data_IF_824421745260
#
_entry.id   IF_824421745260
#
_cell.length_a   1.000
_cell.length_b   1.000
_cell.length_c   1.000
_cell.angle_alpha   90.00
_cell.angle_beta   90.00
_cell.angle_gamma   90.00
#
_symmetry.space_group_name_H-M   'P 1'
#
loop_
_entity.id
_entity.type
_entity.pdbx_description
1 polymer ?
#
# COMPACT_ATOMS: atom_id res chain seq x y z
N UNK A 1 7.06 45.24 -4.71
CA UNK A 1 8.19 45.16 -3.55
C UNK A 1 7.69 44.85 -1.97
N UNK A 2 7.42 43.83 -1.95
CA UNK A 2 6.96 43.41 -0.84
C UNK A 2 7.69 42.49 0.24
N UNK A 3 7.54 42.16 1.36
CA UNK A 3 8.59 41.14 1.92
C UNK A 3 8.09 39.83 2.08
N UNK A 4 9.61 39.29 1.77
CA UNK A 4 9.52 37.69 2.26
C UNK A 4 9.64 37.76 3.95
N UNK A 5 8.75 36.69 4.51
CA UNK A 5 9.58 36.51 5.60
C UNK A 5 8.85 34.77 5.84
N UNK A 6 10.39 34.60 5.47
CA UNK A 6 10.86 33.53 6.14
C UNK A 6 11.07 32.88 7.49
N UNK A 7 9.38 32.48 7.74
CA UNK A 7 9.85 31.83 9.53
C UNK A 7 10.28 30.52 9.02
N UNK A 8 11.64 30.76 9.71
CA UNK A 8 12.86 29.38 9.53
C UNK A 8 12.78 29.24 11.24
N UNK A 9 11.64 28.32 12.31
CA UNK A 9 12.09 27.09 13.13
C UNK A 9 10.89 26.99 13.88
N UNK A 10 10.15 25.68 13.51
CA UNK A 10 9.93 24.32 14.27
C UNK A 10 8.82 23.76 13.02
N UNK A 11 10.00 23.15 12.20
CA UNK A 11 9.17 21.69 11.85
C UNK A 11 8.79 20.39 12.57
N UNK A 12 7.66 20.52 12.90
CA UNK A 12 6.67 19.09 13.76
C UNK A 12 7.74 18.06 13.17
N UNK A 13 6.95 16.89 14.26
CA UNK A 13 7.49 15.46 13.87
C UNK A 13 6.99 15.09 12.37
N UNK A 14 5.80 15.78 12.33
CA UNK A 14 4.61 15.53 10.68
C UNK A 14 5.53 16.23 10.35
N UNK A 15 6.32 16.89 9.99
CA UNK A 15 7.17 17.39 8.99
C UNK A 15 8.63 17.07 8.87
N UNK A 16 9.08 16.08 9.65
CA UNK A 16 9.90 15.23 9.66
C UNK A 16 9.85 13.81 8.67
N UNK A 17 8.96 13.09 8.78
CA UNK A 17 8.72 12.37 8.06
C UNK A 17 7.08 13.16 7.01
N UNK A 18 7.69 12.72 5.69
CA UNK A 18 7.70 13.11 4.46
C UNK A 18 5.78 13.04 4.49
N UNK A 19 4.77 13.57 4.20
CA UNK A 19 3.76 13.63 3.80
C UNK A 19 3.51 12.24 2.46
N UNK A 20 2.38 11.30 2.88
CA UNK A 20 2.03 10.39 2.47
C UNK A 20 1.67 10.46 1.20
N UNK A 21 2.44 9.89 -0.05
CA UNK A 21 2.35 10.49 -1.37
C UNK A 21 3.11 11.39 -1.75
N UNK A 22 3.74 12.82 -1.08
CA UNK A 22 3.65 13.66 -1.16
C UNK A 22 4.84 13.99 -2.40
N UNK A 23 5.82 12.69 -2.87
CA UNK A 23 6.91 13.13 -4.03
C UNK A 23 6.21 12.78 -5.51
N UNK A 24 5.28 11.87 -4.95
CA UNK A 24 4.42 11.65 -6.41
C UNK A 24 3.27 12.49 -6.43
N UNK A 25 2.74 12.91 -5.78
CA UNK A 25 1.90 14.14 -5.82
C UNK A 25 2.61 15.68 -6.97
N UNK A 26 3.68 15.77 -5.61
CA UNK A 26 4.78 16.65 -6.56
C UNK A 26 5.14 16.84 -8.03
N UNK A 27 5.66 15.21 -8.17
CA UNK A 27 5.75 14.83 -10.00
C UNK A 27 4.78 15.29 -10.75
N UNK A 28 3.28 14.42 -10.43
CA UNK A 28 2.40 14.54 -11.03
C UNK A 28 1.92 16.17 -11.74
N UNK A 29 1.91 16.84 -10.29
CA UNK A 29 1.84 18.42 -10.87
C UNK A 29 2.50 18.83 -11.68
N UNK A 30 4.06 18.60 -11.71
CA UNK A 30 5.01 19.15 -12.04
C UNK A 30 4.61 18.81 -13.77
N UNK A 31 4.05 17.43 -14.17
CA UNK A 31 3.74 16.71 -15.30
C UNK A 31 2.53 17.91 -15.92
N UNK A 32 1.55 18.07 -15.13
CA UNK A 32 0.30 18.63 -15.57
C UNK A 32 -0.54 17.72 -15.30
N UNK A 33 -0.57 16.67 -14.85
CA UNK A 33 -1.36 15.83 -14.59
C UNK A 33 -2.29 16.02 -13.21
N UNK A 34 -3.32 15.84 -13.64
CA UNK A 34 -4.61 15.85 -12.32
C UNK A 34 -4.72 14.75 -11.60
N UNK A 35 -4.31 14.52 -10.31
CA UNK A 35 -4.77 13.82 -9.33
C UNK A 35 -5.57 13.92 -8.10
N UNK A 36 -5.83 13.26 -7.88
CA UNK A 36 -6.55 13.58 -6.64
C UNK A 36 -6.72 12.50 -5.12
N UNK A 37 -6.95 12.78 -4.49
CA UNK A 37 -6.43 11.69 -2.54
C UNK A 37 -7.97 11.59 -2.32
N UNK A 38 -8.67 9.50 -2.25
CA UNK A 38 -9.48 9.70 -1.49
C UNK A 38 -9.22 10.11 0.23
N UNK A 39 -9.87 10.57 0.63
CA UNK A 39 -10.37 10.17 2.28
C UNK A 39 -10.41 9.40 2.61
N UNK A 40 -9.72 8.02 2.76
CA UNK A 40 -9.81 6.98 3.38
C UNK A 40 -9.85 6.95 4.77
N UNK A 41 -10.54 6.56 5.58
CA UNK A 41 -10.16 6.48 7.33
C UNK A 41 -9.54 5.16 7.37
N UNK A 42 -8.36 5.12 8.09
CA UNK A 42 -7.09 4.35 8.41
C UNK A 42 -7.67 2.70 9.47
N UNK A 43 -8.65 3.41 10.27
CA UNK A 43 -9.52 2.51 11.00
C UNK A 43 -10.25 1.24 10.51
N UNK A 44 -10.41 2.09 9.43
CA UNK A 44 -12.20 1.61 8.79
C UNK A 44 -12.16 0.28 8.10
N UNK A 45 -12.47 -1.03 8.35
CA UNK A 45 -12.49 -1.97 7.44
C UNK A 45 -12.85 -1.99 6.13
N UNK A 46 -12.65 -2.98 4.81
CA UNK A 46 -12.61 -2.94 3.56
C UNK A 46 -14.00 -2.20 2.90
N UNK A 47 -14.59 -3.07 3.46
CA UNK A 47 -16.09 -2.54 2.77
C UNK A 47 -16.98 -1.59 2.95
N UNK A 48 -16.30 -0.56 4.42
CA UNK A 48 -16.57 0.88 4.34
C UNK A 48 -15.90 1.63 4.12
N UNK A 49 -14.34 1.49 3.23
CA UNK A 49 -13.54 2.10 2.09
C UNK A 49 -13.58 2.13 1.18
N UNK A 50 -14.06 0.60 0.69
CA UNK A 50 -14.74 0.34 -0.83
C UNK A 50 -15.71 1.49 -0.95
N UNK A 51 -16.80 2.04 -0.21
CA UNK A 51 -17.73 2.63 -0.11
C UNK A 51 -17.15 4.04 -0.44
N UNK A 52 -16.51 4.47 0.06
CA UNK A 52 -15.92 5.71 0.36
C UNK A 52 -15.02 6.20 -0.81
N UNK A 53 -14.49 5.15 -1.60
CA UNK A 53 -13.34 4.66 -3.09
C UNK A 53 -14.55 4.61 -4.12
N UNK A 54 -15.85 4.28 -3.90
CA UNK A 54 -16.48 4.13 -5.05
C UNK A 54 -17.52 6.08 -5.39
N UNK A 55 -17.73 6.10 -4.15
CA UNK A 55 -18.49 7.62 -4.05
C UNK A 55 -17.24 8.85 -5.07
N UNK A 56 -15.91 8.56 -4.35
CA UNK A 56 -14.93 9.43 -4.71
C UNK A 56 -14.87 9.27 -6.56
N UNK A 57 -14.98 8.10 -6.90
CA UNK A 57 -14.41 8.06 -8.08
C UNK A 57 -16.03 8.13 -9.41
N UNK A 58 -17.05 8.22 -8.61
CA UNK A 58 -18.59 8.74 -8.90
C UNK A 58 -18.44 10.41 -9.26
N UNK A 59 -17.50 10.69 -8.26
CA UNK A 59 -17.45 12.35 -8.63
C UNK A 59 -16.40 13.03 -9.59
N UNK A 60 -15.53 11.84 -10.15
CA UNK A 60 -14.62 12.24 -10.94
C UNK A 60 -14.92 11.68 -12.17
N UNK A 61 -14.94 13.00 -13.14
CA UNK A 61 -16.17 12.98 -14.43
C UNK A 61 -15.08 12.34 -15.58
N UNK A 62 -14.07 11.77 -14.94
CA UNK A 62 -13.18 11.08 -16.21
C UNK A 62 -12.64 9.65 -15.67
N UNK A 63 -12.43 8.98 -16.28
CA UNK A 63 -11.68 7.09 -16.12
C UNK A 63 -10.33 7.68 -15.40
N UNK A 64 -9.96 7.24 -14.62
CA UNK A 64 -8.95 7.02 -13.54
C UNK A 64 -7.91 6.13 -13.60
N UNK A 65 -7.25 6.34 -13.54
CA UNK A 65 -5.91 5.37 -12.96
C UNK A 65 -5.58 5.63 -11.38
N UNK A 66 -5.54 4.36 -10.69
CA UNK A 66 -5.92 4.26 -9.39
C UNK A 66 -4.59 3.32 -8.75
N UNK A 67 -3.33 4.12 -8.01
CA UNK A 67 -2.51 4.09 -7.33
C UNK A 67 -2.85 4.25 -5.49
N UNK A 68 -2.36 2.58 -5.25
CA UNK A 68 -2.45 2.65 -3.48
C UNK A 68 -1.28 1.51 -2.91
N UNK A 69 -1.46 1.81 -1.68
CA UNK A 69 -0.12 1.48 -0.74
C UNK A 69 -1.01 0.68 0.20
N UNK A 70 -0.19 -0.49 0.52
CA UNK A 70 -0.70 -1.31 1.98
C UNK A 70 -2.33 -1.83 1.11
N UNK A 71 -2.77 -1.70 2.95
CA UNK A 71 -4.52 -1.73 3.03
C UNK A 71 -5.38 -1.37 1.98
N UNK A 72 -4.77 -0.10 1.02
CA UNK A 72 -5.73 0.58 0.18
C UNK A 72 -5.47 -0.49 -0.94
N UNK A 73 -5.03 -1.23 -1.40
CA UNK A 73 -4.96 -2.58 -1.89
C UNK A 73 -6.30 -3.38 -1.85
N UNK A 74 -6.67 -3.66 -0.62
CA UNK A 74 -7.63 -4.94 -0.23
C UNK A 74 -8.94 -4.10 -0.74
N UNK A 75 -8.73 -2.44 0.21
CA UNK A 75 -9.91 -1.88 0.16
C UNK A 75 -10.37 -1.26 -1.22
N UNK A 76 -9.25 -1.48 -2.28
CA UNK A 76 -9.32 -0.98 -3.88
C UNK A 76 -10.23 -2.04 -4.66
N UNK A 77 -9.86 -3.69 -4.06
CA UNK A 77 -10.19 -5.26 -4.83
C UNK A 77 -11.59 -5.71 -3.96
N UNK A 78 -11.67 -4.68 -3.03
CA UNK A 78 -13.18 -4.66 -2.47
C UNK A 78 -14.09 -4.12 -3.62
N UNK A 79 -13.70 -3.00 -3.29
CA UNK A 79 -14.82 -1.66 -4.49
C UNK A 79 -14.71 -2.51 -5.68
N UNK A 80 -13.79 -2.91 -6.72
CA UNK A 80 -14.10 -3.19 -7.85
C UNK A 80 -15.03 -4.68 -7.96
N UNK A 81 -14.42 -5.72 -6.50
CA UNK A 81 -15.37 -6.96 -6.61
C UNK A 81 -16.93 -6.68 -6.11
N UNK A 82 -16.99 -5.44 -5.73
CA UNK A 82 -18.86 -5.27 -5.32
C UNK A 82 -19.31 -4.48 -6.10
N UNK A 83 -18.13 -3.32 -6.74
CA UNK A 83 -19.05 -2.44 -7.82
C UNK A 83 -18.88 -2.66 -9.35
N UNK A 84 -19.13 -3.88 -9.67
CA UNK A 84 -18.89 -4.29 -11.53
C UNK A 84 -18.96 -2.87 -12.07
N UNK A 85 -19.97 -1.92 -11.95
CA UNK A 85 -20.21 -0.64 -12.60
C UNK A 85 -19.35 0.10 -12.41
N UNK A 86 -18.90 0.33 -11.74
CA UNK A 86 -17.34 1.39 -11.52
C UNK A 86 -15.83 0.54 -12.15
N UNK A 87 -15.82 -0.04 -12.78
CA UNK A 87 -15.25 -1.00 -13.57
C UNK A 87 -14.61 -0.16 -14.82
N UNK A 88 -15.41 0.01 -15.68
CA UNK A 88 -15.56 0.56 -16.90
C UNK A 88 -14.49 2.28 -16.78
N UNK A 89 -14.66 2.84 -15.38
CA UNK A 89 -14.31 3.89 -14.51
C UNK A 89 -13.13 4.21 -14.65
N UNK A 90 -12.18 2.58 -14.39
CA UNK A 90 -10.86 2.20 -13.55
C UNK A 90 -10.00 1.65 -14.94
N UNK A 91 -9.39 2.57 -15.50
CA UNK A 91 -8.46 2.49 -16.56
C UNK A 91 -7.46 1.57 -16.16
N UNK A 92 -6.86 1.54 -15.16
CA UNK A 92 -5.97 0.32 -14.27
C UNK A 92 -5.66 0.84 -13.19
N UNK A 93 -4.97 -0.22 -12.40
CA UNK A 93 -4.47 0.14 -11.23
C UNK A 93 -3.15 0.12 -10.51
N UNK A 94 -2.67 0.35 -9.93
CA UNK A 94 -1.48 -0.48 -9.07
C UNK A 94 -2.03 -0.42 -7.55
N UNK A 95 -0.76 -1.66 -7.13
CA UNK A 95 -0.79 -1.96 -5.71
C UNK A 95 0.46 -2.19 -5.25
N UNK A 96 0.38 -0.75 -4.35
CA UNK A 96 2.26 -1.30 -3.91
C UNK A 96 2.28 -1.37 -2.22
N UNK A 97 2.89 -2.92 -2.35
CA UNK A 97 2.94 -3.68 -0.86
C UNK A 97 1.62 -4.03 -0.49
N UNK A 98 0.55 -4.65 -1.40
CA UNK A 98 -0.99 -4.32 -0.46
C UNK A 98 -1.00 -6.31 -0.22
N UNK A 99 -1.27 -6.57 1.18
CA UNK A 99 -1.32 -7.72 1.95
C UNK A 99 -2.63 -8.46 1.07
N UNK A 100 -2.64 -8.83 -0.09
CA UNK A 100 -3.87 -9.57 -1.05
C UNK A 100 -3.70 -10.91 0.00
N UNK A 101 -3.05 -11.55 0.05
CA UNK A 101 -2.59 -12.96 1.15
C UNK A 101 -2.84 -12.37 2.49
N UNK A 102 -2.61 -11.21 2.99
CA UNK A 102 -3.02 -10.91 4.70
C UNK A 102 -1.34 -10.99 4.65
N UNK A 103 -1.32 -10.58 5.87
CA UNK A 103 0.13 -10.50 6.95
C UNK A 103 0.24 -11.85 8.18
N UNK A 104 1.35 -12.64 7.95
CA UNK A 104 1.45 -13.37 9.42
C UNK A 104 1.98 -12.67 10.41
N UNK A 105 2.53 -11.46 10.85
CA UNK A 105 2.79 -10.55 11.84
C UNK A 105 1.43 -9.83 12.44
N UNK A 106 0.26 -9.52 11.64
CA UNK A 106 -0.87 -9.48 12.14
C UNK A 106 -1.87 -10.85 12.59
N UNK A 107 -1.25 -11.79 12.27
CA UNK A 107 -1.78 -13.10 13.09
C UNK A 107 -1.50 -13.23 14.18
N UNK A 108 -0.15 -13.10 14.28
CA UNK A 108 0.77 -13.14 15.53
C UNK A 108 0.02 -12.42 16.43
N UNK A 109 -0.14 -10.75 15.99
CA UNK A 109 -0.47 -10.12 17.35
C UNK A 109 -1.51 -10.34 17.52
N UNK A 110 -2.88 -10.51 16.50
CA UNK A 110 -4.54 -11.10 17.01
C UNK A 110 -4.36 -12.53 18.20
N UNK A 111 -3.37 -13.54 17.63
CA UNK A 111 -3.74 -14.61 18.39
C UNK A 111 -3.37 -14.78 19.80
N UNK A 112 -2.21 -14.06 20.69
CA UNK A 112 -1.90 -13.77 21.63
C UNK A 112 -1.36 -12.30 22.44
N UNK A 113 -1.90 -12.44 23.81
CA UNK A 113 -1.65 -11.18 24.63
C UNK A 113 0.32 -10.77 24.38
N UNK A 114 1.02 -11.91 24.66
CA UNK A 114 2.36 -12.25 24.14
C UNK A 114 2.80 -11.30 23.10
N UNK A 115 2.30 -11.55 22.24
CA UNK A 115 2.58 -11.17 20.76
C UNK A 115 2.04 -9.60 20.43
N UNK A 116 1.03 -9.11 21.05
CA UNK A 116 0.44 -8.07 21.26
C UNK A 116 1.46 -6.93 21.91
N UNK A 117 2.27 -7.50 23.17
CA UNK A 117 3.12 -6.54 23.69
C UNK A 117 4.65 -6.42 22.91
N UNK A 118 4.69 -7.78 21.97
CA UNK A 118 6.13 -7.89 21.14
C UNK A 118 5.87 -6.80 20.00
N UNK A 119 4.80 -6.52 19.30
CA UNK A 119 4.17 -6.16 18.52
C UNK A 119 3.21 -4.94 18.95
N UNK A 120 3.58 -4.09 20.00
CA UNK A 120 2.70 -3.29 20.34
C UNK A 120 2.14 -1.75 19.58
N UNK A 121 3.09 -1.87 18.56
CA UNK A 121 3.33 -0.43 17.63
C UNK A 121 2.65 -0.61 16.32
N UNK A 122 2.01 -1.99 15.70
CA UNK A 122 1.70 -2.47 14.72
C UNK A 122 0.17 -2.15 14.51
N UNK A 123 -0.55 -2.00 15.83
CA UNK A 123 -1.89 -1.51 15.22
C UNK A 123 -1.78 -0.08 14.78
N UNK A 124 -1.04 0.77 15.02
CA UNK A 124 -0.90 2.50 14.46
C UNK A 124 -0.09 2.35 12.86
N UNK A 125 1.02 1.18 12.38
CA UNK A 125 1.18 1.38 11.36
C UNK A 125 0.26 0.56 10.68
N UNK A 126 -0.34 -0.26 10.88
CA UNK A 126 -1.36 -1.06 9.76
C UNK A 126 -2.81 -0.51 10.01
N UNK A 127 -2.93 0.66 10.77
CA UNK A 127 -4.24 1.87 10.24
C UNK A 127 -5.19 1.96 12.15
N UNK A 128 -4.19 1.31 12.45
CA UNK A 128 -5.22 2.45 13.90
C UNK A 128 -5.97 1.14 14.77
N UNK A 129 -6.40 0.14 14.38
CA UNK A 129 -7.87 -0.74 14.88
C UNK A 129 -7.62 -2.07 14.74
N UNK A 130 -8.26 -2.73 15.79
CA UNK A 130 -8.52 -4.39 15.33
C UNK A 130 -8.42 -4.93 14.48
N UNK A 131 -10.02 -4.37 14.09
CA UNK A 131 -10.71 -4.02 12.88
C UNK A 131 -9.97 -4.26 11.45
N UNK A 132 -9.19 -2.90 11.82
CA UNK A 132 -8.35 -2.50 10.46
C UNK A 132 -7.20 -4.28 10.61
N UNK A 133 -6.74 -4.34 11.32
CA UNK A 133 -5.68 -5.71 11.58
C UNK A 133 -5.90 -7.08 11.19
N UNK A 134 -7.51 -7.08 11.65
CA UNK A 134 -7.93 -8.50 11.48
C UNK A 134 -8.36 -8.76 9.96
N UNK A 135 -8.45 -7.75 8.81
CA UNK A 135 -8.71 -7.24 7.84
C UNK A 135 -7.63 -7.46 7.08
N UNK A 136 -6.32 -7.52 7.63
CA UNK A 136 -4.79 -7.76 7.16
C UNK A 136 -4.40 -9.19 7.79
N UNK A 137 -5.38 -10.06 8.53
CA UNK A 137 -4.92 -11.69 8.77
C UNK A 137 -5.34 -12.17 7.59
N UNK A 138 -3.93 -13.20 7.37
CA UNK A 138 -4.31 -14.22 6.26
C UNK A 138 -5.20 -14.85 6.52
N UNK A 139 -5.49 -15.41 7.56
CA UNK A 139 -7.02 -16.50 7.36
C UNK A 139 -8.29 -15.42 6.12
N UNK A 140 -8.40 -14.18 6.82
CA UNK A 140 -9.30 -13.61 6.51
C UNK A 140 -9.13 -13.32 5.43
N UNK A 141 -7.84 -12.88 4.41
CA UNK A 141 -7.45 -12.75 3.34
C UNK A 141 -7.38 -13.60 2.21
N UNK A 142 -7.31 -15.08 2.96
CA UNK A 142 -7.59 -15.90 2.41
C UNK A 142 -9.04 -16.73 2.16
N UNK A 143 -9.80 -16.55 2.90
CA UNK A 143 -11.16 -16.85 2.67
C UNK A 143 -11.95 -15.88 1.67
N UNK A 144 -11.46 -14.78 1.77
CA UNK A 144 -12.33 -13.76 0.71
C UNK A 144 -11.66 -13.82 -0.47
N UNK A 145 -10.56 -14.23 -0.91
CA UNK A 145 -9.71 -14.44 -2.24
C UNK A 145 -10.74 -15.61 -2.82
N UNK A 146 -10.50 -16.26 -1.67
CA UNK A 146 -11.14 -17.99 -1.99
C UNK A 146 -13.02 -17.95 -2.43
N UNK A 147 -13.41 -17.12 -1.62
CA UNK A 147 -14.86 -16.46 -1.84
C UNK A 147 -15.32 -15.41 -3.07
N UNK A 148 -14.81 -15.02 -4.01
CA UNK A 148 -14.25 -13.93 -4.59
C UNK A 148 -13.61 -14.50 -5.74
N UNK A 149 -12.65 -15.45 -5.86
CA UNK A 149 -12.18 -15.94 -7.26
C UNK A 149 -12.36 -15.56 -8.21
N UNK A 150 -13.44 -15.95 -8.72
CA UNK A 150 -14.31 -15.39 -10.08
C UNK A 150 -14.31 -14.22 -10.21
N UNK A 151 -14.93 -13.24 -9.27
CA UNK A 151 -14.96 -11.88 -9.38
C UNK A 151 -13.57 -11.18 -9.69
N UNK A 152 -12.43 -11.52 -8.84
CA UNK A 152 -11.01 -10.96 -8.49
C UNK A 152 -10.61 -11.49 -10.49
N UNK A 153 -10.74 -12.47 -10.75
CA UNK A 153 -10.62 -12.74 -12.08
C UNK A 153 -10.90 -12.24 -12.83
N UNK A 154 -11.98 -11.63 -12.85
CA UNK A 154 -13.04 -10.69 -14.17
C UNK A 154 -12.17 -9.70 -13.51
N UNK A 155 -12.14 -8.98 -12.33
CA UNK A 155 -11.48 -7.74 -12.37
C UNK A 155 -9.96 -7.73 -13.19
N UNK A 156 -9.06 -8.51 -12.35
CA UNK A 156 -7.75 -8.64 -13.02
C UNK A 156 -7.56 -8.56 -14.94
N UNK A 157 -9.11 -9.65 -15.71
CA UNK A 157 -8.99 -9.44 -16.96
C UNK A 157 -9.34 -8.56 -18.03
N UNK A 158 -10.59 -7.42 -16.76
CA UNK A 158 -10.53 -5.72 -17.37
C UNK A 158 -10.44 -5.02 -17.30
N UNK A 159 -9.18 -4.81 -16.48
CA UNK A 159 -8.37 -4.15 -16.61
C UNK A 159 -6.84 -4.19 -16.31
N UNK A 160 -5.54 -3.49 -17.11
CA UNK A 160 -4.06 -3.76 -16.39
C UNK A 160 -4.12 -3.59 -14.47
N UNK A 161 -3.49 -4.29 -14.49
CA UNK A 161 -3.18 -4.34 -13.06
C UNK A 161 -1.33 -4.82 -12.51
N UNK A 162 -0.93 -3.52 -12.11
CA UNK A 162 0.45 -4.09 -11.65
C UNK A 162 0.42 -3.96 -10.12
N UNK A 163 1.05 -4.91 -9.36
CA UNK A 163 1.13 -5.42 -8.59
C UNK A 163 2.92 -5.21 -8.44
N UNK A 164 2.99 -4.49 -6.70
CA UNK A 164 4.35 -3.97 -6.44
C UNK A 164 4.72 -4.90 -5.46
N UNK A 165 5.75 -5.13 -5.15
CA UNK A 165 6.54 -5.66 -4.08
C UNK A 165 7.60 -4.99 -3.45
N UNK A 166 8.36 -5.31 -2.32
CA UNK A 166 9.71 -4.79 -2.24
C UNK A 166 9.79 -5.89 -1.13
N UNK A 167 11.63 -6.22 -0.84
CA UNK A 167 12.17 -7.22 0.77
C UNK A 167 13.27 -6.41 1.21
N UNK A 168 13.03 -6.77 2.15
CA UNK A 168 14.59 -6.20 3.11
C UNK A 168 15.46 -7.22 3.45
N UNK A 169 16.79 -7.68 2.77
CA UNK A 169 17.41 -8.34 3.98
C UNK A 169 18.31 -7.81 5.14
N UNK A 170 18.76 -9.02 5.96
CA UNK A 170 19.07 -8.71 6.92
C UNK A 170 20.58 -8.27 7.51
N UNK A 171 20.84 -7.14 6.00
CA UNK A 171 22.31 -7.28 5.76
C UNK A 171 22.36 -5.36 5.96
N UNK A 172 21.63 -4.62 6.54
CA UNK A 172 21.82 -2.99 6.56
C UNK A 172 23.01 -2.69 7.88
N UNK A 173 24.02 -2.19 7.32
CA UNK A 173 24.58 -1.83 8.74
C UNK A 173 24.53 -0.78 9.52
N UNK A 174 24.75 -0.88 10.98
CA UNK A 174 24.39 -0.59 11.70
C UNK A 174 24.29 0.82 12.51
N UNK A 175 23.79 1.53 11.23
CA UNK A 175 23.19 3.52 11.42
C UNK A 175 21.80 3.49 11.21
N UNK A 176 21.09 2.49 12.35
CA UNK A 176 19.87 2.58 12.48
C UNK A 176 18.98 2.15 11.60
N UNK A 177 18.27 1.12 11.13
CA UNK A 177 17.28 0.14 10.45
C UNK A 177 15.92 0.91 10.73
N UNK A 178 14.69 0.42 9.56
CA UNK A 178 13.63 1.20 9.69
C UNK A 178 13.06 0.54 11.24
N UNK A 179 12.25 1.22 11.64
CA UNK A 179 11.18 1.24 12.62
C UNK A 179 10.14 -0.42 12.30
N UNK A 180 10.33 -0.76 11.05
CA UNK A 180 9.63 -2.49 10.70
C UNK A 180 10.82 -3.70 10.79
N UNK A 181 11.98 -3.20 11.29
CA UNK A 181 12.85 -4.33 11.60
C UNK A 181 12.71 -5.62 12.34
N UNK A 182 12.06 -5.30 13.56
CA UNK A 182 11.37 -6.45 14.25
C UNK A 182 10.70 -7.24 13.83
N UNK A 183 9.79 -6.56 12.86
CA UNK A 183 8.93 -7.55 12.23
C UNK A 183 9.07 -8.11 11.39
N UNK A 184 10.11 -7.34 10.50
CA UNK A 184 11.24 -7.90 9.11
C UNK A 184 11.79 -9.61 9.57
N UNK A 185 12.00 -9.45 10.49
CA UNK A 185 13.43 -10.21 11.32
C UNK A 185 12.58 -11.57 11.57
N UNK A 186 11.49 -11.22 11.88
CA UNK A 186 10.54 -12.19 12.81
C UNK A 186 10.23 -13.32 11.71
N UNK A 187 9.79 -12.37 10.55
CA UNK A 187 9.08 -12.98 9.20
C UNK A 187 10.38 -13.83 8.31
N UNK A 188 11.74 -13.50 8.31
CA UNK A 188 12.64 -13.78 7.97
C UNK A 188 13.21 -14.92 8.16
N UNK A 189 13.79 -14.74 9.53
CA UNK A 189 14.66 -15.70 10.69
C UNK A 189 13.47 -16.96 10.89
N UNK A 190 12.25 -16.51 11.46
CA UNK A 190 11.16 -17.71 11.80
C UNK A 190 10.86 -18.26 11.23
N UNK A 191 9.91 -17.39 9.92
CA UNK A 191 8.86 -18.06 8.79
C UNK A 191 9.62 -18.48 7.76
N UNK A 192 11.00 -17.92 7.76
CA UNK A 192 11.50 -17.62 5.97
C UNK A 192 10.79 -17.26 4.45
N UNK A 193 10.29 -15.57 5.11
CA UNK A 193 9.21 -14.97 4.46
C UNK A 193 10.23 -13.67 4.35
N UNK A 194 10.72 -13.75 2.70
CA UNK A 194 10.90 -11.98 2.53
C UNK A 194 10.01 -11.11 2.44
N UNK A 195 9.98 -10.24 2.93
CA UNK A 195 9.28 -9.44 3.45
C UNK A 195 9.77 -7.88 3.72
N UNK A 196 9.05 -6.88 3.31
CA UNK A 196 9.06 -5.54 3.41
C UNK A 196 9.08 -4.83 4.72
N UNK A 197 8.90 -5.64 5.98
CA UNK A 197 8.63 -5.27 7.48
C UNK A 197 7.07 -5.57 7.98
N UNK A 198 6.12 -5.76 6.62
CA UNK A 198 4.73 -5.80 7.43
C UNK A 198 4.34 -6.86 6.47
N UNK A 199 4.64 -7.06 5.14
CA UNK A 199 4.04 -7.37 4.56
C UNK A 199 4.81 -8.38 3.28
N UNK A 200 5.11 -9.79 3.44
CA UNK A 200 5.83 -10.92 2.65
C UNK A 200 5.73 -10.89 0.95
N UNK A 201 6.44 -10.90 0.76
CA UNK A 201 6.49 -11.01 -1.21
C UNK A 201 5.38 -11.92 -1.43
N UNK A 202 5.19 -13.40 -1.15
CA UNK A 202 4.52 -14.23 -1.03
C UNK A 202 2.86 -13.75 -1.42
N UNK A 203 2.41 -12.61 -0.50
CA UNK A 203 0.73 -11.79 -0.13
C UNK A 203 0.57 -10.74 -1.16
N UNK A 204 1.95 -10.68 -2.03
CA UNK A 204 2.02 -8.88 -2.62
C UNK A 204 1.01 -9.10 -4.19
N UNK A 205 0.86 -10.32 -4.55
CA UNK A 205 0.26 -10.45 -5.43
C UNK A 205 -1.21 -11.51 -5.81
N UNK A 206 -2.09 -11.38 -7.28
CA UNK A 206 -2.81 -12.13 -7.49
C UNK A 206 -2.74 -12.77 -8.81
N UNK A 207 -3.29 -13.67 -9.04
CA UNK A 207 -3.36 -14.44 -10.45
C UNK A 207 -3.83 -12.69 -11.68
N UNK A 208 -3.37 -12.56 -12.46
CA UNK A 208 -4.00 -11.05 -13.77
C UNK A 208 -2.74 -10.37 -13.57
N UNK A 209 -2.13 -10.15 -12.29
CA UNK A 209 -1.51 -8.80 -12.23
C UNK A 209 -0.04 -9.08 -13.03
N UNK A 210 0.83 -7.87 -13.47
CA UNK A 210 1.92 -8.07 -13.00
C UNK A 210 2.66 -7.77 -12.15
N UNK A 211 3.65 -8.61 -11.46
CA UNK A 211 4.46 -8.53 -10.39
C UNK A 211 5.44 -8.05 -10.57
N UNK A 212 5.58 -6.79 -10.00
CA UNK A 212 6.98 -6.29 -9.47
C UNK A 212 7.72 -6.50 -8.56
N UNK A 213 9.08 -6.93 -8.00
CA UNK A 213 9.43 -7.41 -7.06
C UNK A 213 10.30 -6.75 -6.96
N UNK A 214 11.55 -5.95 -5.92
CA UNK A 214 12.62 -5.33 -5.69
C UNK A 214 13.25 -5.67 -4.38
N UNK A 215 14.42 -5.70 -4.66
CA UNK A 215 15.51 -5.68 -2.67
C UNK A 215 15.59 -4.61 -2.53
N UNK A 216 15.77 -4.21 -1.05
CA UNK A 216 16.49 -3.27 -0.19
C UNK A 216 15.28 -2.39 -0.20
N UNK A 217 14.33 -2.11 -0.13
CA UNK A 217 13.44 -0.96 0.08
C UNK A 217 11.99 -2.16 1.50
N UNK A 218 11.97 -1.28 2.56
CA UNK A 218 10.92 -1.46 3.32
C UNK A 218 9.31 -0.56 2.95
N UNK A 219 8.54 -1.28 3.74
CA UNK A 219 6.99 -0.76 3.45
C UNK A 219 6.50 0.63 3.30
N UNK A 220 7.75 1.34 3.60
CA UNK A 220 7.21 3.03 4.31
C UNK A 220 7.88 3.98 2.97
N UNK A 221 9.72 3.45 2.25
CA UNK A 221 10.20 3.72 1.81
C UNK A 221 9.82 4.24 0.09
N UNK A 222 8.46 3.51 0.06
CA UNK A 222 7.34 3.36 -1.23
C UNK A 222 6.77 5.05 -1.11
N UNK A 223 6.38 5.50 0.10
CA UNK A 223 5.34 6.17 0.18
C UNK A 223 5.75 7.83 1.10
N UNK A 224 6.83 7.44 1.74
CA UNK A 224 6.85 8.46 2.77
C UNK A 224 8.48 8.89 2.75
N UNK A 225 9.03 9.77 3.20
CA UNK A 225 10.23 10.22 2.94
C UNK A 225 10.60 10.04 4.08
N UNK A 226 11.70 9.51 4.54
CA UNK A 226 12.75 9.34 5.74
C UNK A 226 14.14 10.04 5.40
N UNK A 227 14.72 10.57 6.53
CA UNK A 227 16.27 10.77 6.65
C UNK A 227 17.01 9.54 6.11
N UNK A 228 17.15 8.29 6.21
CA UNK A 228 17.71 7.03 6.73
C UNK A 228 18.04 6.75 5.48
N UNK A 229 17.17 6.41 4.51
CA UNK A 229 16.91 5.77 3.12
C UNK A 229 16.12 7.17 1.90
N UNK A 230 17.10 6.44 0.60
CA UNK A 230 17.21 7.22 -0.33
C UNK A 230 16.04 6.84 -0.84
N UNK A 231 15.12 6.39 -1.77
CA UNK A 231 14.46 5.99 -2.46
C UNK A 231 13.42 7.10 -3.40
N UNK A 232 13.66 6.90 -4.75
CA UNK A 232 12.87 7.86 -5.65
C UNK A 232 11.93 7.44 -6.05
N UNK A 233 10.52 8.16 -5.38
CA UNK A 233 9.30 7.81 -5.64
C UNK A 233 8.80 8.15 -6.74
N UNK A 234 9.37 9.44 -7.49
CA UNK A 234 8.78 9.96 -8.23
C UNK A 234 9.04 9.31 -9.67
N UNK A 235 10.44 8.64 -9.83
CA UNK A 235 10.53 7.31 -10.86
C UNK A 235 10.11 6.06 -10.57
N UNK A 236 10.16 5.91 -9.13
CA UNK A 236 9.03 4.48 -9.07
C UNK A 236 7.61 4.69 -9.44
N UNK A 237 7.17 5.86 -9.16
CA UNK A 237 5.42 5.96 -9.71
C UNK A 237 5.71 5.90 -11.53
N UNK A 238 6.28 6.94 -11.87
CA UNK A 238 6.51 6.86 -13.48
C UNK A 238 7.03 5.72 -14.00
N UNK A 239 7.79 4.41 -13.12
CA UNK A 239 7.98 3.21 -13.79
C UNK A 239 6.61 2.18 -13.87
N UNK A 240 5.87 2.31 -12.85
CA UNK A 240 4.75 1.18 -11.92
C UNK A 240 3.56 2.27 -13.30
N UNK A 241 3.49 3.55 -13.66
CA UNK A 241 2.12 4.17 -14.21
C UNK A 241 2.24 3.29 -16.35
N UNK A 242 3.65 3.55 -16.14
CA UNK A 242 4.59 2.97 -17.36
C UNK A 242 4.37 1.82 -17.57
N UNK A 243 4.34 0.85 -16.66
CA UNK A 243 4.14 -0.59 -16.74
C UNK A 243 2.35 -0.84 -17.34
N UNK A 244 1.55 -0.01 -16.87
CA UNK A 244 -0.08 -0.24 -16.63
C UNK A 244 -0.17 0.01 -18.27
N UNK A 245 0.23 -1.26 -19.15
CA UNK A 245 -0.24 -1.04 -20.75
C UNK A 245 -1.18 -1.68 -20.68
N UNK A 246 -2.58 -1.71 -21.53
CA UNK A 246 -3.35 -2.50 -22.19
C UNK A 246 -2.80 -4.20 -22.57
N UNK A 247 -2.74 -4.83 -22.50
CA UNK A 247 -2.33 -6.72 -22.79
C UNK A 247 -3.42 -6.33 -23.58
N UNK A 248 -2.48 -6.22 -25.16
CA UNK A 248 -2.89 -6.37 -26.60
C UNK A 248 -2.89 -7.88 -26.53
N UNK A 249 -3.97 -8.54 -26.44
CA UNK A 249 -4.63 -9.83 -27.00
C UNK A 249 -5.06 -9.95 -28.69
#
# INVERSE_FOLDING_TARGET
MLPRLCDHNRRSVRDRLGLYFEDQMRWLEALGVAHSVAKIESEAGAKQNAKTLSTHIELLKLPVLIFFHSKGGIDTLEMLVSRPDLRDRVAGWIAVQSPFMGSPIADLYLQSSFYRGLFGTLLGLMGGSLDSLTALSSPVRLDYYQSHATEIARVTEQMPFVAFMSWQDDNWPWEGDTPLEPYRDFMLEKMDLKNDGLVPVVSAGIPGCDLVVIANVDHRSTVLSHPFVGFNRARFAESLFTMLRRRQF
#
